data_IF_875937289607
#
_entry.id   IF_875937289607
#
_cell.length_a   1.000
_cell.length_b   1.000
_cell.length_c   1.000
_cell.angle_alpha   90.00
_cell.angle_beta   90.00
_cell.angle_gamma   90.00
#
_symmetry.space_group_name_H-M   'P 1'
#
loop_
_entity.id
_entity.type
_entity.pdbx_description
1 polymer ?
#
# COMPACT_ATOMS: atom_id res chain seq x y z
N UNK A 1 -46.11 -3.27 20.81
CA UNK A 1 -44.47 -3.39 20.28
C UNK A 1 -43.79 -2.03 19.33
N UNK A 2 -43.40 -0.85 20.40
CA UNK A 2 -43.11 0.00 19.84
C UNK A 2 -42.20 0.83 18.37
N UNK A 3 -42.77 0.61 17.71
CA UNK A 3 -42.00 0.91 16.10
C UNK A 3 -40.79 1.96 15.83
N UNK A 4 -40.73 3.40 17.29
CA UNK A 4 -39.70 4.25 17.33
C UNK A 4 -38.72 2.84 17.75
N UNK A 5 -38.51 2.47 18.18
CA UNK A 5 -37.19 1.86 18.70
C UNK A 5 -36.41 0.75 17.79
N UNK A 6 -37.62 0.09 16.94
CA UNK A 6 -36.63 -0.11 15.15
C UNK A 6 -35.90 0.71 14.10
N UNK A 7 -36.76 2.15 14.33
CA UNK A 7 -35.78 2.67 13.59
C UNK A 7 -34.36 3.61 14.31
N UNK A 8 -34.68 3.42 15.47
CA UNK A 8 -33.31 3.83 15.89
C UNK A 8 -31.44 2.66 15.61
N UNK A 9 -32.35 1.40 15.68
CA UNK A 9 -31.27 0.12 15.31
C UNK A 9 -30.69 0.42 13.82
N UNK A 10 -32.08 0.59 13.02
CA UNK A 10 -31.36 0.96 11.47
C UNK A 10 -30.10 1.97 11.55
N UNK A 11 -30.64 3.34 11.73
CA UNK A 11 -29.58 4.28 12.09
C UNK A 11 -28.15 4.28 12.29
N UNK A 12 -28.22 3.05 13.22
CA UNK A 12 -26.54 3.05 14.04
C UNK A 12 -25.88 1.93 12.92
N UNK A 13 -26.39 1.34 12.08
CA UNK A 13 -25.91 0.29 11.51
C UNK A 13 -25.07 1.03 10.06
N UNK A 14 -25.77 2.05 9.48
CA UNK A 14 -25.24 2.43 8.19
C UNK A 14 -24.07 3.86 8.60
N UNK A 15 -23.16 3.75 9.40
CA UNK A 15 -21.63 4.25 9.58
C UNK A 15 -21.00 2.80 9.63
N UNK A 16 -20.86 2.23 8.80
CA UNK A 16 -19.88 1.19 8.65
C UNK A 16 -18.22 2.30 8.74
N UNK A 17 -17.27 1.57 9.04
CA UNK A 17 -16.23 2.44 9.05
C UNK A 17 -15.66 2.04 8.03
N UNK A 18 -15.55 3.08 6.70
CA UNK A 18 -14.91 2.51 5.93
C UNK A 18 -13.24 1.90 5.94
N UNK A 19 -13.44 0.58 6.02
CA UNK A 19 -12.15 -0.22 6.18
C UNK A 19 -10.69 1.09 5.53
N UNK A 20 -10.21 1.89 6.11
CA UNK A 20 -9.16 2.53 6.06
C UNK A 20 -7.81 1.92 6.01
N UNK A 21 -7.94 1.39 4.63
CA UNK A 21 -6.57 0.09 4.43
C UNK A 21 -5.42 1.41 4.56
N UNK A 22 -4.89 1.23 5.30
CA UNK A 22 -3.42 1.93 5.78
C UNK A 22 -2.47 1.95 4.14
N UNK A 23 -1.76 3.01 3.37
CA UNK A 23 -0.91 3.08 2.46
C UNK A 23 0.14 2.07 2.64
N UNK A 24 0.85 1.24 1.54
CA UNK A 24 2.16 0.74 1.85
C UNK A 24 2.92 1.82 2.26
N UNK A 25 4.07 1.46 3.38
CA UNK A 25 4.94 2.43 3.82
C UNK A 25 5.83 2.99 2.94
N UNK A 26 6.10 2.27 1.86
CA UNK A 26 7.11 2.94 0.63
C UNK A 26 6.58 4.14 0.05
N UNK A 27 5.31 4.93 0.27
CA UNK A 27 5.51 5.59 -0.82
C UNK A 27 5.28 7.25 0.08
N UNK A 28 5.72 6.56 1.47
CA UNK A 28 6.10 7.60 2.54
C UNK A 28 7.44 7.93 2.23
N UNK A 29 8.39 6.98 1.33
CA UNK A 29 9.91 6.96 2.00
C UNK A 29 10.25 7.85 0.02
N UNK A 30 11.20 9.17 0.79
CA UNK A 30 10.96 9.91 -0.39
C UNK A 30 11.75 9.39 -1.78
N UNK A 31 11.49 9.75 -2.66
CA UNK A 31 12.17 9.70 -3.96
C UNK A 31 11.80 8.11 -4.14
N UNK A 32 10.92 7.30 -3.61
CA UNK A 32 10.94 5.74 -4.29
C UNK A 32 10.44 5.37 -5.66
N UNK A 33 9.84 6.45 -6.11
CA UNK A 33 9.55 5.82 -7.48
C UNK A 33 10.95 6.16 -8.61
N UNK A 34 12.38 6.51 -7.81
CA UNK A 34 13.00 6.41 -8.26
C UNK A 34 14.20 5.21 -8.15
N UNK A 35 13.32 4.37 -7.42
CA UNK A 35 14.45 3.49 -6.69
C UNK A 35 13.65 1.71 -7.21
N UNK A 36 12.14 2.22 -7.43
CA UNK A 36 11.15 0.94 -7.63
C UNK A 36 11.27 0.96 -9.47
N UNK A 37 10.18 -0.41 -9.55
CA UNK A 37 9.88 -0.40 -11.12
C UNK A 37 8.36 -0.36 -11.14
N UNK A 38 7.73 -0.37 -11.89
CA UNK A 38 5.88 -0.62 -12.25
C UNK A 38 6.30 -1.22 -13.48
N UNK A 39 5.57 -2.64 -12.62
CA UNK A 39 5.37 -3.53 -13.43
C UNK A 39 4.28 -3.92 -13.90
N UNK A 40 3.64 -4.14 -15.22
CA UNK A 40 2.26 -4.66 -15.43
C UNK A 40 1.85 -5.85 -15.08
N UNK A 41 0.86 -6.16 -14.90
CA UNK A 41 0.72 -7.78 -14.98
C UNK A 41 -1.22 -7.64 -14.99
N UNK A 42 -0.91 -8.35 -16.37
CA UNK A 42 -2.23 -7.98 -17.33
C UNK A 42 -2.96 -7.01 -17.21
N UNK A 43 -3.89 -6.72 -16.17
CA UNK A 43 -4.84 -5.86 -15.73
C UNK A 43 -4.64 -4.75 -14.63
N UNK A 44 -3.70 -4.68 -14.06
CA UNK A 44 -3.17 -3.95 -13.03
C UNK A 44 -1.56 -4.14 -13.02
N UNK A 45 -1.26 -2.60 -11.91
CA UNK A 45 0.53 -2.53 -12.61
C UNK A 45 0.68 -2.31 -10.73
N UNK A 46 2.15 -2.76 -10.62
CA UNK A 46 2.37 -3.11 -9.05
C UNK A 46 3.95 -2.64 -9.29
N UNK A 47 4.48 -2.20 -8.29
CA UNK A 47 5.55 -1.24 -7.80
C UNK A 47 6.40 -2.34 -7.18
N UNK A 48 7.31 -2.38 -7.76
CA UNK A 48 8.54 -3.74 -7.09
C UNK A 48 9.70 -3.48 -6.95
N UNK A 49 10.09 -4.36 -6.54
CA UNK A 49 11.77 -4.20 -6.11
C UNK A 49 12.93 -4.69 -7.42
N UNK A 50 13.60 -3.97 -8.23
CA UNK A 50 14.68 -4.23 -9.00
C UNK A 50 15.60 -4.74 -8.26
N UNK A 51 16.21 -6.00 -9.27
CA UNK A 51 17.54 -6.52 -8.62
C UNK A 51 18.98 -5.80 -8.05
N UNK A 52 19.06 -4.38 -9.25
CA UNK A 52 19.73 -3.78 -9.10
C UNK A 52 19.27 -2.38 -8.24
N UNK A 53 20.12 -1.62 -7.98
CA UNK A 53 19.49 -0.16 -7.72
C UNK A 53 19.92 0.69 -8.70
N UNK A 54 19.08 1.89 -9.19
CA UNK A 54 18.82 2.26 -10.57
C UNK A 54 20.20 3.78 -9.76
N UNK A 55 20.81 4.12 -10.77
CA UNK A 55 21.70 5.69 -10.62
C UNK A 55 21.22 6.60 -10.10
N UNK A 56 19.66 7.33 -10.33
CA UNK A 56 18.85 7.84 -10.06
C UNK A 56 18.21 7.78 -8.88
N UNK A 57 18.05 6.50 -8.07
CA UNK A 57 17.81 5.92 -6.82
C UNK A 57 18.77 6.56 -5.96
N UNK A 58 18.00 7.33 -5.02
CA UNK A 58 19.11 8.10 -3.90
C UNK A 58 19.50 6.76 -2.67
N UNK A 59 20.54 6.62 -2.29
CA UNK A 59 21.30 5.43 -1.83
C UNK A 59 20.33 5.93 -0.34
N UNK A 60 20.08 6.49 0.15
CA UNK A 60 19.48 6.88 1.68
C UNK A 60 17.88 5.77 1.26
N UNK A 61 17.00 6.38 0.30
CA UNK A 61 16.10 6.26 -0.09
C UNK A 61 15.83 4.77 -0.32
N UNK A 62 17.07 3.64 -0.96
CA UNK A 62 17.08 2.24 -1.09
C UNK A 62 17.47 1.71 -0.07
N UNK A 63 18.48 2.05 0.75
CA UNK A 63 18.35 1.59 2.32
C UNK A 63 16.83 1.60 2.92
N UNK A 64 16.68 2.54 2.65
CA UNK A 64 14.55 3.11 3.84
C UNK A 64 14.28 1.73 3.30
N UNK A 65 13.74 1.74 1.78
CA UNK A 65 13.17 0.42 1.10
C UNK A 65 13.28 -1.11 1.43
N UNK A 66 14.83 -1.69 1.73
CA UNK A 66 15.50 -2.61 1.81
C UNK A 66 15.43 -2.47 3.69
N UNK A 67 15.04 -1.81 4.73
CA UNK A 67 14.98 -2.23 5.96
C UNK A 67 13.04 -2.58 6.28
N UNK A 68 12.29 -2.25 5.06
CA UNK A 68 10.74 -2.46 4.98
C UNK A 68 10.90 -4.32 5.54
N UNK A 69 9.68 -4.28 6.33
CA UNK A 69 9.75 -6.15 6.92
C UNK A 69 8.44 -6.33 6.65
N UNK A 70 8.02 -7.74 6.92
CA UNK A 70 6.78 -8.61 7.03
C UNK A 70 6.01 -7.72 5.77
N UNK A 71 4.40 -7.12 6.09
CA UNK A 71 3.80 -6.64 5.26
C UNK A 71 3.89 -5.51 4.54
N UNK A 72 5.41 -4.74 5.19
CA UNK A 72 5.63 -3.67 4.61
C UNK A 72 6.65 -4.08 3.63
N UNK A 73 7.77 -4.69 3.65
CA UNK A 73 8.20 -5.52 2.37
C UNK A 73 8.01 -5.01 0.73
N UNK A 74 8.63 -4.53 -0.08
CA UNK A 74 8.55 -4.30 -1.19
C UNK A 74 9.00 -5.68 -1.84
N UNK A 75 8.15 -6.86 -2.92
CA UNK A 75 8.47 -7.75 -2.89
C UNK A 75 9.85 -7.57 -4.59
N UNK A 76 9.62 -8.51 -4.88
CA UNK A 76 10.74 -8.43 -6.35
C UNK A 76 10.43 -8.66 -7.44
N UNK A 77 10.82 -7.71 -8.80
CA UNK A 77 10.20 -7.64 -9.70
C UNK A 77 9.87 -9.01 -10.49
N UNK A 78 10.99 -10.04 -10.33
CA UNK A 78 10.63 -11.42 -10.66
C UNK A 78 9.93 -12.26 -9.69
N UNK A 79 9.34 -12.18 -8.68
CA UNK A 79 8.33 -13.08 -8.20
C UNK A 79 7.00 -12.62 -8.58
N UNK A 80 6.97 -11.44 -9.91
CA UNK A 80 5.18 -11.37 -10.06
C UNK A 80 5.16 -12.00 -11.44
#
# INVERSE_FOLDING_TARGET
>A
MNRTLVLGILLWMTLSPAFAATPPKYVAIKDFNLCLQEKNIDIYSVWCMPSKRAAACPRASWKALKRLKKRDKVQACESF
#
